data_IF_323284468753
#
_entry.id   IF_323284468753
#
_cell.length_a   1.000
_cell.length_b   1.000
_cell.length_c   1.000
_cell.angle_alpha   90.00
_cell.angle_beta   90.00
_cell.angle_gamma   90.00
#
_symmetry.space_group_name_H-M   'P 1'
#
loop_
_entity.id
_entity.type
_entity.pdbx_description
1 polymer ?
#
# COMPACT_ATOMS: atom_id res chain seq x y z
N UNK A 1 5.99 -23.15 -14.55
CA UNK A 1 5.19 -22.51 -13.27
C UNK A 1 4.46 -21.91 -13.72
N UNK A 2 3.10 -21.30 -13.35
CA UNK A 2 2.28 -20.71 -13.35
C UNK A 2 2.33 -19.23 -12.72
N UNK A 3 2.82 -18.58 -13.70
CA UNK A 3 3.05 -16.81 -13.33
C UNK A 3 1.74 -16.58 -13.13
N UNK A 4 1.41 -16.90 -12.06
CA UNK A 4 0.49 -16.06 -11.20
C UNK A 4 0.85 -14.79 -10.67
N UNK A 5 0.21 -13.50 -11.99
CA UNK A 5 0.90 -12.51 -11.74
C UNK A 5 0.16 -11.77 -10.16
N UNK A 6 0.40 -12.13 -9.20
CA UNK A 6 0.67 -11.68 -7.89
C UNK A 6 0.36 -10.12 -7.67
N UNK A 7 -0.43 -9.38 -7.74
CA UNK A 7 -0.53 -7.88 -7.27
C UNK A 7 0.72 -7.11 -6.35
N UNK A 8 1.36 -6.80 -6.62
CA UNK A 8 2.56 -6.39 -5.05
C UNK A 8 2.39 -4.76 -5.40
N UNK A 9 2.86 -4.10 -4.52
CA UNK A 9 2.66 -2.51 -4.61
C UNK A 9 3.53 -2.28 -5.59
N UNK A 10 4.57 -2.55 -6.33
CA UNK A 10 5.08 -1.95 -7.73
C UNK A 10 4.64 -2.56 -8.65
N UNK A 11 3.89 -3.04 -8.99
CA UNK A 11 3.29 -3.66 -9.82
C UNK A 11 1.74 -2.90 -10.42
N UNK A 12 1.44 -2.72 -9.39
CA UNK A 12 -0.25 -1.85 -8.99
C UNK A 12 -0.08 -0.62 -9.65
N UNK A 13 1.46 -0.19 -8.82
CA UNK A 13 2.09 1.39 -9.17
C UNK A 13 2.31 1.49 -10.58
N UNK A 14 2.84 0.61 -10.94
CA UNK A 14 3.56 0.58 -12.54
C UNK A 14 2.01 0.68 -13.28
N UNK A 15 0.99 -0.07 -12.95
CA UNK A 15 0.07 -0.04 -13.87
C UNK A 15 -0.51 1.14 -13.32
N UNK A 16 -0.93 1.77 -12.64
CA UNK A 16 -1.72 2.82 -12.24
C UNK A 16 -0.79 4.02 -13.31
N UNK A 17 0.66 4.39 -13.10
CA UNK A 17 0.84 4.96 -14.24
C UNK A 17 0.32 4.48 -15.90
N UNK A 18 0.32 3.44 -16.16
CA UNK A 18 -0.05 3.26 -17.31
C UNK A 18 -1.64 4.06 -17.72
N UNK A 19 -2.59 3.50 -16.89
CA UNK A 19 -3.57 3.72 -16.51
C UNK A 19 -3.58 5.54 -16.79
N UNK A 20 -2.93 6.65 -16.04
CA UNK A 20 -3.21 7.92 -16.18
C UNK A 20 -2.44 7.85 -17.64
N UNK A 21 -1.16 7.52 -18.30
CA UNK A 21 -0.68 8.03 -19.33
C UNK A 21 -2.05 7.81 -20.30
N UNK A 22 -2.54 6.66 -20.33
CA UNK A 22 -3.77 6.37 -21.22
C UNK A 22 -5.26 7.43 -21.28
N UNK A 23 -5.76 7.78 -19.68
CA UNK A 23 -6.40 8.87 -19.77
C UNK A 23 -5.86 10.26 -20.09
N UNK A 24 -4.73 10.51 -19.75
CA UNK A 24 -3.81 11.90 -20.25
C UNK A 24 -3.91 12.05 -21.89
N UNK A 25 -3.54 10.83 -22.60
CA UNK A 25 -3.77 11.17 -24.34
C UNK A 25 -4.95 11.43 -24.56
N UNK A 26 -6.76 11.33 -24.19
CA UNK A 26 -7.23 12.41 -24.32
C UNK A 26 -8.10 11.29 -25.45
N UNK A 27 -6.79 9.91 -25.84
CA UNK A 27 -8.07 8.66 -26.92
C UNK A 27 -8.80 8.06 -26.60
N UNK A 28 -9.13 7.85 -25.25
CA UNK A 28 -9.79 6.26 -24.62
C UNK A 28 -11.02 7.25 -25.05
N UNK A 29 -11.68 6.17 -25.21
CA UNK A 29 -13.23 6.43 -25.59
C UNK A 29 -14.11 5.95 -23.99
N UNK A 30 -15.01 6.91 -23.67
CA UNK A 30 -16.15 7.02 -22.73
C UNK A 30 -15.86 5.38 -22.04
N UNK A 31 -16.69 4.29 -22.92
CA UNK A 31 -16.17 3.23 -21.73
C UNK A 31 -14.95 2.58 -21.57
N UNK A 32 -14.06 2.72 -22.21
CA UNK A 32 -12.55 2.68 -21.78
C UNK A 32 -11.91 3.56 -20.80
N UNK A 33 -12.36 4.38 -20.47
CA UNK A 33 -12.40 5.85 -19.52
C UNK A 33 -12.82 4.77 -18.18
N UNK A 34 -14.46 4.66 -18.32
CA UNK A 34 -15.14 3.81 -17.06
C UNK A 34 -14.16 2.90 -16.80
N UNK A 35 -13.76 1.63 -18.07
CA UNK A 35 -13.05 0.53 -17.08
C UNK A 35 -11.60 0.93 -16.23
N UNK A 36 -10.95 1.59 -17.08
CA UNK A 36 -9.63 2.20 -16.59
C UNK A 36 -9.59 3.62 -15.19
N UNK A 37 -10.37 3.81 -15.40
CA UNK A 37 -11.02 4.72 -13.62
C UNK A 37 -11.33 3.33 -12.77
N UNK A 38 -11.80 2.84 -12.96
CA UNK A 38 -12.62 1.47 -11.88
C UNK A 38 -11.33 1.00 -11.59
N UNK A 39 -9.99 0.21 -12.33
CA UNK A 39 -9.13 -0.18 -12.72
C UNK A 39 -8.06 0.79 -11.57
N UNK A 40 -8.07 1.54 -11.81
CA UNK A 40 -7.07 2.30 -11.10
C UNK A 40 -7.61 2.97 -9.49
N UNK A 41 -9.22 2.92 -9.70
CA UNK A 41 -9.23 2.87 -8.10
C UNK A 41 -9.01 1.45 -7.26
N UNK A 42 -9.12 0.42 -8.00
CA UNK A 42 -8.72 -0.74 -7.40
C UNK A 42 -7.69 -0.77 -6.81
N UNK A 43 -6.64 -0.62 -8.06
CA UNK A 43 -5.07 -0.40 -7.44
C UNK A 43 -4.87 0.36 -6.43
N UNK A 44 -5.70 2.08 -6.35
CA UNK A 44 -4.96 3.06 -5.41
C UNK A 44 -5.63 2.08 -4.06
N UNK A 45 -6.30 1.40 -4.28
CA UNK A 45 -7.45 0.58 -2.41
C UNK A 45 -6.42 -0.18 -2.31
N UNK A 46 -5.65 -1.24 -2.94
CA UNK A 46 -4.54 -2.39 -2.80
C UNK A 46 -3.45 -1.46 -2.25
N UNK A 47 -2.66 -0.85 -3.19
CA UNK A 47 -1.57 0.05 -2.60
C UNK A 47 -1.96 0.67 -1.39
N UNK A 48 -3.41 1.32 -1.02
CA UNK A 48 -3.35 1.59 0.40
C UNK A 48 -3.33 0.77 1.68
N UNK A 49 -3.77 -0.10 1.39
CA UNK A 49 -3.90 -1.66 2.23
C UNK A 49 -2.33 -2.02 2.89
N UNK A 50 -1.65 -2.42 1.29
CA UNK A 50 -0.43 -2.55 1.65
C UNK A 50 0.21 -1.28 2.52
N UNK A 51 0.24 -0.24 2.16
CA UNK A 51 0.67 0.89 3.09
C UNK A 51 0.31 0.99 4.51
N UNK A 52 -0.81 0.53 4.81
CA UNK A 52 -1.59 0.37 6.13
C UNK A 52 -1.08 -0.70 7.07
N UNK A 53 -1.02 -1.70 6.37
CA UNK A 53 -0.57 -3.22 7.21
C UNK A 53 0.98 -2.79 7.31
N UNK A 54 2.03 -2.24 6.57
CA UNK A 54 3.30 -1.40 7.05
C UNK A 54 3.32 -1.14 8.35
N UNK A 55 2.56 0.43 8.16
CA UNK A 55 2.40 1.37 9.13
C UNK A 55 1.81 0.64 10.43
N UNK A 56 1.25 -0.23 10.32
CA UNK A 56 0.71 -1.02 11.83
C UNK A 56 2.03 -1.42 12.13
N UNK A 57 2.81 -2.56 11.67
CA UNK A 57 4.30 -3.20 11.96
C UNK A 57 4.89 -2.41 12.38
N UNK A 58 5.13 -1.40 12.27
CA UNK A 58 6.05 -0.37 12.55
C UNK A 58 5.23 0.25 13.65
N UNK A 59 4.47 0.36 14.11
CA UNK A 59 3.95 0.92 14.98
C UNK A 59 4.23 -0.07 16.33
N UNK A 60 3.84 -1.27 15.75
CA UNK A 60 3.99 -1.99 16.64
C UNK A 60 5.03 -2.49 17.46
N UNK A 61 6.21 -2.76 16.46
CA UNK A 61 7.73 -2.49 17.01
C UNK A 61 8.27 -1.69 17.57
N UNK A 62 7.84 -0.51 17.54
CA UNK A 62 8.11 0.83 18.67
C UNK A 62 7.15 0.58 19.83
N UNK A 63 6.48 0.14 20.28
CA UNK A 63 5.67 -0.42 21.23
C UNK A 63 6.01 -0.90 22.22
N UNK A 64 6.62 -2.56 21.71
CA UNK A 64 7.33 -3.09 21.75
C UNK A 64 8.66 -2.42 22.38
N UNK A 65 9.53 -1.83 21.56
CA UNK A 65 11.08 -0.65 22.05
C UNK A 65 10.28 -0.02 23.82
N UNK A 66 8.98 0.55 23.35
CA UNK A 66 8.66 1.29 24.19
C UNK A 66 8.67 0.40 25.75
N UNK A 67 7.89 -0.26 25.74
CA UNK A 67 7.87 -1.78 26.68
C UNK A 67 9.35 -2.09 27.31
N UNK A 68 10.19 -2.54 26.77
CA UNK A 68 11.19 -3.28 26.70
C UNK A 68 12.16 -2.39 27.52
N UNK A 69 12.27 -0.73 27.36
CA UNK A 69 12.72 0.40 27.85
C UNK A 69 12.19 0.61 29.33
N UNK A 70 10.71 0.38 29.52
CA UNK A 70 10.38 1.10 30.72
C UNK A 70 10.43 -0.33 31.60
N UNK A 71 10.30 -1.81 32.07
CA UNK A 71 10.74 -2.62 31.92
C UNK A 71 12.31 -3.05 32.78
N UNK A 72 12.98 -2.12 31.59
CA UNK A 72 14.41 -1.85 31.92
C UNK A 72 14.97 -0.96 33.13
N UNK A 73 13.80 -0.24 33.69
CA UNK A 73 13.75 1.33 34.15
C UNK A 73 14.19 0.14 35.79
N UNK A 74 14.78 0.24 36.66
CA UNK A 74 14.80 0.13 37.93
C UNK A 74 14.08 0.26 38.50
N UNK A 75 13.29 -0.28 39.16
CA UNK A 75 11.98 0.52 40.26
C UNK A 75 12.83 1.20 41.21
N UNK A 76 12.98 1.97 41.48
CA UNK A 76 13.96 3.38 42.60
C UNK A 76 12.69 3.39 43.69
N UNK A 77 12.48 2.34 44.64
CA UNK A 77 11.41 2.13 45.25
C UNK A 77 11.84 1.18 45.92
N UNK A 78 12.57 1.38 47.22
CA UNK A 78 12.96 0.01 48.70
C UNK A 78 13.46 1.26 49.42
#
# INVERSE_FOLDING_TARGET
>A
MNETTQHTYETATARIEEIIRRLDSGEAGLRETLDLCKEGRELVEFCAAELDAVGQGLEELRLDELVARLEQRPTEGS
#
